data_IF_840458961421
#
_entry.id   IF_840458961421
#
_cell.length_a   1.000
_cell.length_b   1.000
_cell.length_c   1.000
_cell.angle_alpha   90.00
_cell.angle_beta   90.00
_cell.angle_gamma   90.00
#
_symmetry.space_group_name_H-M   'P 1'
#
loop_
_entity.id
_entity.type
_entity.pdbx_description
1 polymer ?
#
# COMPACT_ATOMS: atom_id res chain seq x y z
N UNK A 1 -5.01 -14.42 9.22
CA UNK A 1 -3.64 -14.82 8.88
C UNK A 1 -3.22 -15.51 10.30
N UNK A 2 -3.43 -16.16 10.85
CA UNK A 2 -3.23 -16.77 12.48
C UNK A 2 -2.03 -16.95 12.97
N UNK A 3 -1.33 -16.23 14.00
CA UNK A 3 0.58 -16.39 14.95
C UNK A 3 -0.07 -16.82 15.87
N UNK A 4 -0.06 -18.04 15.66
CA UNK A 4 -0.58 -18.75 17.62
C UNK A 4 -1.72 -18.80 17.03
N UNK A 5 -2.10 -18.26 18.90
CA UNK A 5 -3.82 -17.98 18.81
C UNK A 5 -4.79 -17.09 17.94
N UNK A 6 -3.99 -16.51 17.25
CA UNK A 6 -4.50 -15.27 17.14
C UNK A 6 -3.89 -14.99 15.69
N UNK A 7 -5.83 -14.29 14.70
CA UNK A 7 -5.80 -13.87 13.60
C UNK A 7 -5.57 -12.41 13.29
N UNK A 8 -4.22 -12.52 13.16
CA UNK A 8 -3.94 -10.99 12.24
C UNK A 8 -4.53 -10.82 11.00
N UNK A 9 -5.37 -9.44 10.59
CA UNK A 9 -5.95 -9.60 9.23
C UNK A 9 -4.33 -8.75 8.05
N UNK A 10 -5.11 -9.87 7.15
CA UNK A 10 -4.39 -9.34 6.11
C UNK A 10 -4.48 -8.40 5.16
N UNK A 11 -4.88 -7.27 5.39
CA UNK A 11 -4.92 -5.98 4.79
C UNK A 11 -4.64 -5.21 5.61
N UNK A 12 -3.45 -4.23 5.04
CA UNK A 12 -3.12 -2.73 5.42
C UNK A 12 -2.05 -3.02 5.83
N UNK A 13 -0.97 -3.81 5.26
CA UNK A 13 0.66 -3.79 6.33
C UNK A 13 1.50 -2.74 5.88
N UNK A 14 0.30 -1.69 5.21
CA UNK A 14 0.95 0.07 5.27
C UNK A 14 0.84 0.80 6.60
N UNK A 15 0.00 0.06 7.36
CA UNK A 15 -0.12 1.09 8.49
C UNK A 15 0.86 0.45 9.52
N UNK A 16 1.71 -0.66 9.14
CA UNK A 16 2.84 -0.38 10.50
C UNK A 16 3.96 0.03 10.38
N UNK A 17 4.27 1.24 9.87
CA UNK A 17 4.82 2.00 9.69
C UNK A 17 4.78 3.19 11.14
N UNK A 18 3.48 3.56 10.80
CA UNK A 18 3.10 4.37 11.84
C UNK A 18 2.78 3.58 13.30
N UNK A 19 2.79 2.32 13.40
CA UNK A 19 3.18 1.55 14.57
C UNK A 19 3.96 1.67 15.30
N UNK A 20 5.36 2.39 15.11
CA UNK A 20 6.31 2.37 15.36
C UNK A 20 6.85 3.97 16.24
N UNK A 21 7.17 3.93 17.73
CA UNK A 21 7.06 5.16 18.13
C UNK A 21 8.39 5.36 18.87
N UNK A 22 9.24 6.17 18.71
CA UNK A 22 10.60 6.27 19.35
C UNK A 22 10.46 6.12 21.03
N UNK A 23 9.80 6.71 22.04
CA UNK A 23 9.93 6.51 23.01
C UNK A 23 8.82 5.35 23.59
N UNK A 24 7.95 5.36 22.93
CA UNK A 24 6.71 4.27 23.31
C UNK A 24 7.03 2.63 22.99
N UNK A 25 7.66 2.66 21.65
CA UNK A 25 7.75 1.39 20.96
C UNK A 25 6.82 0.84 19.82
N UNK A 26 6.92 -0.52 19.88
CA UNK A 26 5.94 -0.85 18.59
C UNK A 26 4.68 -1.19 19.21
N UNK A 27 3.38 -0.66 19.03
CA UNK A 27 1.99 -0.79 18.89
C UNK A 27 1.46 -1.61 18.28
N UNK A 28 0.50 -3.09 18.09
CA UNK A 28 0.18 -4.05 17.18
C UNK A 28 -1.04 -4.46 17.57
N UNK A 29 -2.20 -5.20 17.05
CA UNK A 29 -3.33 -5.21 17.56
C UNK A 29 -3.63 -6.82 16.98
N UNK A 30 -3.82 -7.60 17.58
CA UNK A 30 -4.70 -9.12 17.08
C UNK A 30 -6.29 -8.93 16.56
N UNK A 31 -7.12 -7.63 16.33
CA UNK A 31 -7.77 -7.33 16.01
C UNK A 31 -9.12 -7.22 16.92
N UNK A 32 -9.05 -7.33 18.54
CA UNK A 32 -9.57 -7.44 19.49
C UNK A 32 -8.82 -6.66 20.48
N UNK A 33 -7.43 -7.11 20.78
CA UNK A 33 -6.71 -6.35 21.61
C UNK A 33 -5.77 -5.18 21.17
N UNK A 34 -4.90 -4.65 21.63
CA UNK A 34 -3.80 -3.62 21.91
C UNK A 34 -2.87 -4.10 22.49
N UNK A 35 -1.75 -4.36 21.73
CA UNK A 35 -0.80 -4.68 22.64
C UNK A 35 0.41 -3.71 22.24
N UNK A 36 1.62 -3.27 23.07
CA UNK A 36 2.52 -2.96 23.54
C UNK A 36 3.86 -3.22 23.64
N UNK A 37 4.58 -3.14 22.54
CA UNK A 37 6.32 -4.12 22.89
C UNK A 37 6.94 -2.71 22.49
N UNK A 38 7.99 -2.62 24.10
CA UNK A 38 8.74 -1.52 23.76
C UNK A 38 10.24 -2.79 23.38
N UNK A 39 11.16 -1.66 22.49
CA UNK A 39 12.27 -2.31 22.18
C UNK A 39 13.36 -1.16 21.88
N UNK A 40 14.58 -1.73 22.19
CA UNK A 40 15.48 -1.01 21.99
C UNK A 40 16.59 -1.63 21.47
N UNK A 41 17.10 -0.33 20.27
CA UNK A 41 18.27 -0.88 19.84
C UNK A 41 19.61 -0.69 20.23
N UNK A 42 20.45 -2.01 20.43
CA UNK A 42 21.81 -1.56 21.11
C UNK A 42 22.46 -2.47 20.31
N UNK A 43 23.48 -1.96 19.57
CA UNK A 43 24.82 -2.24 18.84
C UNK A 43 23.94 -3.16 17.21
N UNK A 44 22.97 -2.40 16.57
CA UNK A 44 22.46 -2.85 15.66
C UNK A 44 21.57 -4.17 15.82
N UNK A 45 21.21 -4.51 17.36
CA UNK A 45 20.77 -5.75 17.51
C UNK A 45 19.14 -5.19 18.25
N UNK A 46 18.13 -5.43 18.25
CA UNK A 46 16.68 -5.63 18.40
C UNK A 46 16.66 -6.20 19.79
N UNK A 47 16.67 -5.46 21.24
CA UNK A 47 16.41 -6.22 22.45
C UNK A 47 14.90 -5.93 22.65
N UNK A 48 14.18 -6.82 22.52
CA UNK A 48 12.81 -6.80 22.93
C UNK A 48 12.02 -7.13 24.51
N UNK A 49 11.25 -6.18 24.94
CA UNK A 49 10.46 -6.20 26.16
C UNK A 49 9.47 -7.00 25.81
N UNK A 50 9.21 -7.59 26.95
CA UNK A 50 7.69 -8.44 27.23
C UNK A 50 6.54 -7.18 26.60
N UNK A 51 5.94 -7.80 25.95
CA UNK A 51 4.57 -7.37 25.08
C UNK A 51 3.52 -6.75 26.18
N UNK A 52 3.05 -6.00 26.49
CA UNK A 52 1.73 -6.00 27.32
C UNK A 52 0.56 -5.14 26.85
N UNK A 53 -0.72 -6.06 27.03
CA UNK A 53 -1.63 -6.08 26.47
C UNK A 53 -2.17 -4.46 27.42
N UNK A 54 -2.86 -3.46 26.22
CA UNK A 54 -3.02 -2.00 26.63
C UNK A 54 -4.78 -2.17 27.16
N UNK A 55 -5.06 -2.79 25.82
CA UNK A 55 -6.55 -2.47 25.96
C UNK A 55 -7.34 -3.94 24.89
N UNK A 56 -8.68 -3.85 25.73
CA UNK A 56 -9.51 -4.60 24.71
C UNK A 56 -10.77 -4.04 23.89
N UNK A 57 -10.78 -4.55 22.87
CA UNK A 57 -12.16 -3.96 22.09
C UNK A 57 -12.90 -4.77 21.38
N UNK A 58 -13.70 -4.82 20.97
CA UNK A 58 -15.04 -5.58 19.67
C UNK A 58 -14.53 -6.02 18.65
N UNK A 59 -13.50 -4.49 17.73
CA UNK A 59 -13.10 -5.42 16.69
C UNK A 59 -11.89 -3.69 16.20
N UNK A 60 -10.32 -4.09 16.00
CA UNK A 60 -9.50 -2.98 15.55
C UNK A 60 -9.38 -3.74 14.16
N UNK A 61 -9.36 -2.34 13.61
CA UNK A 61 -8.42 -2.88 12.19
C UNK A 61 -7.46 -2.35 12.36
N UNK A 62 -6.89 -0.93 12.84
CA UNK A 62 -5.66 -0.53 12.49
C UNK A 62 -5.11 0.25 13.93
N UNK A 63 -3.95 0.61 14.01
CA UNK A 63 -3.12 1.12 15.10
C UNK A 63 -1.95 2.34 14.50
N UNK A 64 -2.49 3.00 15.19
CA UNK A 64 -1.52 4.30 14.69
C UNK A 64 -0.73 5.21 15.72
N UNK A 65 0.40 5.77 15.91
CA UNK A 65 0.94 6.44 16.26
C UNK A 65 0.61 8.01 15.50
N UNK A 66 0.56 8.62 16.64
CA UNK A 66 0.80 10.36 16.03
C UNK A 66 3.05 10.43 15.73
N UNK A 67 3.30 10.91 15.07
CA UNK A 67 4.88 11.48 14.79
C UNK A 67 4.95 12.28 14.93
N UNK A 68 4.54 13.26 16.34
CA UNK A 68 5.49 14.11 16.88
C UNK A 68 5.70 14.36 18.51
N UNK A 69 6.77 15.18 18.38
CA UNK A 69 7.81 15.37 19.83
C UNK A 69 6.98 15.75 20.82
N UNK A 70 5.73 16.23 20.87
CA UNK A 70 4.88 16.80 21.78
C UNK A 70 4.57 15.65 22.18
N UNK A 71 2.78 15.99 22.32
CA UNK A 71 2.44 14.90 23.12
C UNK A 71 1.72 13.84 21.88
N UNK A 72 1.94 12.53 22.62
CA UNK A 72 1.47 11.59 21.87
C UNK A 72 0.16 10.82 21.93
N UNK A 73 -0.19 11.00 20.82
CA UNK A 73 -1.81 10.28 20.77
C UNK A 73 -1.55 9.37 19.17
N UNK A 74 -2.51 8.38 20.24
CA UNK A 74 -3.03 6.65 19.51
C UNK A 74 -4.27 6.69 18.69
N UNK A 75 -4.38 6.53 17.43
CA UNK A 75 -5.17 6.62 16.25
C UNK A 75 -5.67 4.72 16.51
N UNK A 76 -6.99 4.40 16.72
CA UNK A 76 -7.50 3.18 16.90
C UNK A 76 -9.17 3.22 15.50
N UNK A 77 -8.61 2.57 14.36
CA UNK A 77 -9.60 2.11 14.03
C UNK A 77 -10.52 1.45 13.82
N UNK A 78 -12.08 0.99 14.18
CA UNK A 78 -12.38 -0.29 14.47
C UNK A 78 -13.96 0.02 13.19
N UNK A 79 -14.11 -0.84 12.77
CA UNK A 79 -15.45 -1.18 12.14
C UNK A 79 -16.21 0.14 11.23
N UNK A 80 -16.37 0.86 11.98
CA UNK A 80 -17.71 2.07 11.81
C UNK A 80 -17.09 3.27 12.76
N UNK A 81 -15.91 3.33 13.17
CA UNK A 81 -15.41 4.68 14.31
C UNK A 81 -13.52 4.44 13.89
N UNK A 82 -13.63 5.61 14.55
CA UNK A 82 -12.03 5.64 14.79
C UNK A 82 -11.98 6.68 16.08
N UNK A 83 -11.15 5.79 17.20
CA UNK A 83 -11.10 6.59 18.52
C UNK A 83 -9.41 7.05 18.66
N UNK A 84 -9.43 8.18 19.26
CA UNK A 84 -7.47 9.08 19.54
C UNK A 84 -7.78 8.69 20.54
N UNK A 85 -6.73 8.85 21.20
CA UNK A 85 -5.92 8.32 22.78
C UNK A 85 -5.24 9.32 23.03
N UNK A 86 -4.85 9.86 23.97
CA UNK A 86 -3.94 10.56 24.69
C UNK A 86 -3.06 9.34 25.48
N UNK A 87 -1.74 9.59 25.15
CA UNK A 87 -0.85 8.86 25.67
C UNK A 87 0.30 9.36 26.29
N UNK A 88 0.15 9.27 27.95
CA UNK A 88 1.18 9.81 28.44
C UNK A 88 1.55 8.88 29.14
N UNK A 89 3.00 9.28 29.86
CA UNK A 89 3.77 8.20 31.04
C UNK A 89 4.53 7.41 30.19
N UNK A 90 4.96 6.58 30.72
CA UNK A 90 5.94 5.00 30.11
C UNK A 90 5.20 3.91 30.64
N UNK A 91 5.36 2.54 29.97
CA UNK A 91 5.21 1.52 30.80
C UNK A 91 6.38 1.16 31.85
N UNK A 92 5.85 0.73 33.00
CA UNK A 92 4.62 0.45 33.25
C UNK A 92 3.41 1.54 33.63
N UNK A 93 3.58 2.44 33.99
CA UNK A 93 2.75 3.50 34.46
C UNK A 93 2.34 4.55 33.14
N UNK A 94 1.58 3.92 32.49
CA UNK A 94 1.02 4.61 30.92
C UNK A 94 -0.33 4.79 30.80
N UNK A 95 0.07 6.01 30.94
CA UNK A 95 -1.95 6.82 30.99
C UNK A 95 -2.55 7.18 29.83
N UNK A 96 -4.13 6.42 29.22
CA UNK A 96 -4.45 6.22 28.35
C UNK A 96 -5.85 6.86 28.40
N UNK A 97 -5.81 7.96 27.48
CA UNK A 97 -6.88 8.46 28.20
C UNK A 97 -8.11 9.09 26.55
N UNK A 98 -8.73 8.48 26.50
CA UNK A 98 -9.66 8.43 25.33
C UNK A 98 -10.19 10.22 24.92
N UNK A 99 -9.89 10.49 23.97
CA UNK A 99 -9.83 12.09 23.85
C UNK A 99 -11.25 12.26 22.64
N UNK A 100 -10.91 11.04 21.79
CA UNK A 100 -11.85 11.66 21.14
C UNK A 100 -12.41 10.25 20.07
N UNK A 101 -13.64 10.41 19.86
CA UNK A 101 -14.13 9.39 18.89
C UNK A 101 -14.99 9.96 17.89
N UNK A 102 -14.88 9.23 16.64
CA UNK A 102 -15.23 9.97 15.26
C UNK A 102 -15.98 8.79 14.59
N UNK A 103 -17.26 8.78 14.23
CA UNK A 103 -17.81 8.17 13.31
C UNK A 103 -17.92 7.93 11.56
N UNK A 104 -16.76 7.21 11.51
CA UNK A 104 -16.76 7.44 10.26
C UNK A 104 -16.27 5.95 9.59
N UNK A 105 -16.64 5.77 8.56
CA UNK A 105 -15.59 4.49 8.01
C UNK A 105 -14.87 4.45 7.21
N UNK A 106 -13.51 4.25 7.68
CA UNK A 106 -12.63 4.46 6.67
C UNK A 106 -12.29 3.87 5.98
N UNK A 107 -11.29 4.03 4.91
CA UNK A 107 -10.42 2.60 3.83
C UNK A 107 -9.36 2.15 5.12
N UNK A 108 -8.94 0.87 4.26
CA UNK A 108 -7.52 0.43 4.90
C UNK A 108 -6.88 1.01 5.48
N UNK A 109 -6.24 1.98 4.43
CA UNK A 109 -5.21 2.77 4.50
C UNK A 109 -5.64 4.18 4.80
N UNK A 110 -6.73 4.45 5.17
CA UNK A 110 -7.19 6.18 5.57
C UNK A 110 -7.41 6.50 6.86
N UNK A 111 -6.43 5.88 7.48
CA UNK A 111 -6.18 6.68 8.83
C UNK A 111 -4.59 6.93 8.62
N UNK A 112 -4.66 8.02 8.50
CA UNK A 112 -3.06 9.04 8.58
C UNK A 112 -2.95 10.01 9.20
N UNK A 113 -1.52 10.03 10.44
CA UNK A 113 -1.08 11.23 10.85
C UNK A 113 -0.39 12.31 9.89
N UNK A 114 -0.62 13.63 9.93
CA UNK A 114 0.50 14.23 8.98
C UNK A 114 2.04 14.24 10.17
N UNK A 115 2.92 13.95 9.49
CA UNK A 115 4.14 13.32 9.50
C UNK A 115 4.79 14.33 10.43
N UNK A 116 4.59 16.00 10.59
CA UNK A 116 4.83 16.78 11.46
C UNK A 116 4.24 18.09 12.30
N UNK A 117 2.89 17.25 12.29
CA UNK A 117 1.84 17.78 12.81
C UNK A 117 0.58 17.17 13.47
N UNK A 118 0.08 17.70 14.61
CA UNK A 118 -1.24 17.06 15.15
C UNK A 118 -2.35 16.89 14.49
N UNK A 119 -2.17 16.59 13.61
CA UNK A 119 -3.69 16.66 11.99
C UNK A 119 -3.51 15.45 12.06
N UNK A 120 -4.75 14.99 12.34
CA UNK A 120 -5.38 13.15 11.63
C UNK A 120 -6.22 13.93 10.59
N UNK A 121 -5.70 12.96 9.62
CA UNK A 121 -6.36 12.98 8.52
C UNK A 121 -7.26 11.37 8.23
N UNK A 122 -8.58 11.72 7.97
CA UNK A 122 -9.51 10.26 7.91
C UNK A 122 -9.91 10.56 6.27
N UNK A 123 -9.54 8.91 5.55
CA UNK A 123 -9.91 9.19 4.24
C UNK A 123 -11.21 8.06 4.24
N UNK A 124 -11.69 8.26 3.99
CA UNK A 124 -13.55 7.18 3.26
C UNK A 124 -14.09 7.34 1.83
N UNK A 125 -14.63 6.79 1.11
CA UNK A 125 -14.80 6.47 0.15
C UNK A 125 -14.77 7.62 -0.84
N UNK A 126 -15.55 8.65 -0.30
CA UNK A 126 -15.83 9.65 -0.57
C UNK A 126 -15.44 11.20 -0.45
N UNK A 127 -14.65 11.09 0.91
CA UNK A 127 -14.56 12.14 1.61
C UNK A 127 -13.11 12.31 2.15
N UNK A 128 -12.39 12.84 2.41
CA UNK A 128 -11.35 13.13 3.03
C UNK A 128 -11.35 14.51 4.20
N UNK A 129 -11.35 14.29 5.46
CA UNK A 129 -11.43 14.75 6.69
C UNK A 129 -10.26 14.64 7.57
N UNK A 130 -10.29 16.13 8.22
CA UNK A 130 -9.13 16.71 9.19
C UNK A 130 -9.86 16.48 10.67
N UNK A 131 -8.83 16.22 11.67
CA UNK A 131 -9.31 16.72 13.10
C UNK A 131 -8.12 16.91 13.49
N UNK A 132 -7.85 17.73 14.23
CA UNK A 132 -6.70 18.87 15.06
C UNK A 132 -7.02 19.38 16.02
N UNK A 133 -5.95 20.00 16.80
CA UNK A 133 -5.96 20.60 18.09
C UNK A 133 -6.57 18.84 19.20
N UNK A 134 -6.23 18.25 18.93
CA UNK A 134 -7.13 17.52 20.16
C UNK A 134 -7.51 16.90 21.55
N UNK A 135 -6.31 18.10 22.06
CA UNK A 135 -6.61 18.51 23.75
C UNK A 135 -7.39 19.80 23.73
N UNK A 136 -7.22 20.84 23.65
CA UNK A 136 -7.61 22.20 23.76
C UNK A 136 -9.50 22.66 22.94
N UNK A 137 -8.98 23.05 21.77
CA UNK A 137 -9.87 23.15 21.08
C UNK A 137 -9.76 22.30 20.05
N UNK A 138 -11.19 21.16 19.83
CA UNK A 138 -10.74 19.96 19.34
C UNK A 138 -11.45 20.99 17.29
N UNK A 139 -10.78 20.71 16.97
CA UNK A 139 -11.13 21.30 15.22
C UNK A 139 -11.37 20.13 14.67
N UNK A 140 -12.39 20.29 13.22
CA UNK A 140 -12.83 19.74 12.56
C UNK A 140 -12.33 19.87 10.99
N UNK A 141 -12.09 19.80 9.96
CA UNK A 141 -12.71 20.08 8.72
C UNK A 141 -12.25 19.34 7.54
N UNK A 142 -13.36 19.24 6.84
CA UNK A 142 -13.75 18.09 5.90
C UNK A 142 -13.64 18.98 4.38
N UNK A 143 -12.94 18.58 3.48
CA UNK A 143 -13.08 18.94 2.02
C UNK A 143 -14.15 18.39 1.35
N UNK A 144 -14.79 19.33 0.39
CA UNK A 144 -15.90 18.73 -0.13
C UNK A 144 -15.79 17.38 -0.60
N UNK A 145 -17.27 16.85 -0.73
CA UNK A 145 -17.03 15.35 -0.64
C UNK A 145 -17.22 15.06 -2.59
N UNK A 146 -16.78 13.91 -2.65
CA UNK A 146 -16.59 13.72 -4.30
C UNK A 146 -18.04 13.09 -4.82
N UNK A 147 -17.81 14.25 -5.72
CA UNK A 147 -19.50 14.07 -6.61
C UNK A 147 -19.19 12.54 -7.16
N UNK A 148 -18.30 12.62 -8.06
CA UNK A 148 -17.91 10.84 -8.52
C UNK A 148 -16.60 10.03 -8.34
N UNK A 149 -16.42 8.55 -8.61
CA UNK A 149 -15.29 8.24 -8.21
C UNK A 149 -15.07 7.83 -7.16
N UNK A 150 -14.41 7.22 -6.47
CA UNK A 150 -13.92 6.37 -5.21
C UNK A 150 -12.51 6.60 -4.75
N UNK A 151 -12.44 7.18 -3.71
CA UNK A 151 -11.30 7.32 -2.34
C UNK A 151 -10.76 5.88 -2.72
N UNK A 152 -9.45 5.56 -3.21
CA UNK A 152 -8.59 4.33 -3.06
C UNK A 152 -7.88 4.22 -2.20
N UNK A 153 -6.88 5.47 -2.13
CA UNK A 153 -5.42 5.57 -0.97
C UNK A 153 -4.85 7.33 -1.04
N UNK A 154 -4.48 7.08 -0.21
CA UNK A 154 -3.65 8.43 -0.51
C UNK A 154 -1.86 8.58 0.73
N UNK A 155 -1.85 9.60 0.95
CA UNK A 155 -0.58 9.62 1.27
C UNK A 155 0.05 11.00 1.55
N UNK A 156 0.43 11.57 2.68
CA UNK A 156 1.40 12.92 2.74
C UNK A 156 2.62 13.03 2.79
N UNK A 157 2.97 14.21 1.92
CA UNK A 157 4.57 14.49 1.62
C UNK A 157 5.30 14.25 3.19
N UNK A 158 6.64 13.96 2.99
CA UNK A 158 7.66 13.68 4.46
C UNK A 158 7.49 15.21 5.30
N UNK A 159 7.17 16.30 4.65
CA UNK A 159 7.07 17.93 5.33
C UNK A 159 5.69 17.76 6.06
N UNK A 160 4.60 16.86 5.34
CA UNK A 160 3.32 17.22 5.81
C UNK A 160 3.17 18.42 5.46
N UNK A 161 2.94 18.70 4.13
CA UNK A 161 2.72 20.33 3.61
C UNK A 161 1.69 19.81 2.00
N UNK A 162 2.25 18.37 1.63
CA UNK A 162 0.86 17.91 0.79
C UNK A 162 0.63 16.59 0.94
N UNK A 163 -0.68 16.39 0.54
CA UNK A 163 -1.93 15.24 0.57
C UNK A 163 -2.47 14.98 -0.38
N UNK A 164 -1.55 14.24 -1.11
CA UNK A 164 -2.07 12.75 -2.24
C UNK A 164 -3.51 12.22 -1.91
N UNK A 165 -3.85 12.51 -2.71
CA UNK A 165 -5.37 11.54 -2.65
C UNK A 165 -5.87 10.90 -3.91
N UNK A 166 -5.82 9.40 -4.27
CA UNK A 166 -5.95 8.60 -5.37
C UNK A 166 -7.53 8.42 -5.72
N UNK A 167 -8.20 8.40 -6.88
CA UNK A 167 -9.11 8.61 -7.41
C UNK A 167 -9.17 7.88 -8.61
N UNK A 168 -9.56 6.06 -8.72
CA UNK A 168 -9.04 5.43 -9.70
C UNK A 168 -7.39 5.78 -10.39
N UNK A 169 -7.54 6.31 -11.45
CA UNK A 169 -6.38 6.37 -12.05
C UNK A 169 -6.17 8.01 -11.93
N UNK A 170 -6.74 8.94 -11.01
CA UNK A 170 -6.37 10.43 -11.02
C UNK A 170 -5.87 10.67 -9.74
N UNK A 171 -5.20 11.90 -9.63
CA UNK A 171 -4.65 11.53 -8.41
C UNK A 171 -5.28 13.40 -8.34
N UNK A 172 -5.90 13.83 -6.67
CA UNK A 172 -5.99 14.58 -5.92
C UNK A 172 -5.44 15.33 -5.38
N UNK A 173 -4.62 16.71 -5.75
CA UNK A 173 -3.10 16.87 -5.02
C UNK A 173 -3.60 18.36 -3.66
N UNK A 174 -2.99 18.51 -2.54
CA UNK A 174 -3.82 19.55 -2.13
C UNK A 174 -2.51 20.35 -1.06
N UNK A 175 -2.05 21.59 -1.32
CA UNK A 175 -0.75 21.38 -0.94
C UNK A 175 -1.05 22.98 -0.04
N UNK A 176 -0.39 23.21 1.17
CA UNK A 176 -0.51 23.83 1.78
C UNK A 176 0.99 24.90 2.17
N UNK A 177 0.26 26.54 2.31
CA UNK A 177 1.73 26.92 2.61
C UNK A 177 2.41 26.95 3.93
N UNK A 178 0.75 26.64 4.60
CA UNK A 178 1.51 26.67 6.40
C UNK A 178 -0.32 25.69 6.99
N UNK A 179 -0.06 24.88 7.29
CA UNK A 179 -1.48 24.29 7.79
C UNK A 179 -2.02 24.81 9.36
N UNK A 180 -0.83 25.02 9.93
CA UNK A 180 -0.98 25.80 11.33
C UNK A 180 -1.96 27.06 11.14
N UNK A 181 -1.55 28.19 10.69
CA UNK A 181 -2.64 29.57 10.36
C UNK A 181 -3.92 29.05 9.61
N UNK A 182 -4.39 28.22 8.61
CA UNK A 182 -5.88 27.87 8.37
C UNK A 182 -5.64 26.21 7.67
N UNK A 183 -6.30 25.08 7.95
CA UNK A 183 -6.25 23.78 7.49
C UNK A 183 -7.13 23.95 6.20
N UNK A 184 -7.85 24.87 6.01
CA UNK A 184 -8.55 25.01 4.81
C UNK A 184 -8.42 26.03 3.62
N UNK A 185 -7.09 26.43 3.93
CA UNK A 185 -5.99 27.28 2.49
C UNK A 185 -5.26 26.26 2.03
N UNK A 186 -5.28 25.64 1.02
CA UNK A 186 -5.02 24.77 0.21
C UNK A 186 -4.97 25.54 -1.28
N UNK A 187 -4.38 25.13 -1.93
CA UNK A 187 -4.28 24.90 -3.34
C UNK A 187 -4.42 23.53 -3.66
N UNK A 188 -5.32 23.13 -4.89
CA UNK A 188 -6.14 22.16 -5.44
C UNK A 188 -5.67 21.75 -6.63
N UNK A 189 -4.71 20.79 -7.16
CA UNK A 189 -4.66 20.54 -8.42
C UNK A 189 -4.74 18.24 -8.31
N UNK A 190 -6.08 18.17 -9.99
CA UNK A 190 -6.46 17.45 -10.26
C UNK A 190 -5.45 16.65 -11.86
N UNK A 191 -4.93 15.95 -11.92
CA UNK A 191 -3.95 15.30 -12.22
C UNK A 191 -4.66 13.29 -12.73
N UNK A 192 -4.09 13.45 -14.12
CA UNK A 192 -4.74 11.67 -14.79
C UNK A 192 -3.35 12.03 -14.78
N UNK A 193 -2.41 10.21 -14.45
CA UNK A 193 -1.64 9.40 -14.43
C UNK A 193 -1.38 9.47 -15.49
N UNK A 194 -0.03 9.68 -16.56
CA UNK A 194 -0.53 8.97 -18.32
C UNK A 194 0.07 7.65 -18.28
N UNK A 195 -0.69 7.29 -18.84
CA UNK A 195 -0.04 5.95 -19.34
C UNK A 195 -1.04 5.01 -18.60
N UNK A 196 -1.73 5.26 -17.49
CA UNK A 196 -2.16 3.85 -16.42
C UNK A 196 -3.61 3.76 -16.48
N UNK A 197 -3.75 2.83 -17.03
CA UNK A 197 -4.91 2.10 -17.51
C UNK A 197 -5.77 1.68 -16.28
N UNK A 198 -5.43 1.73 -14.68
CA UNK A 198 -6.01 0.86 -13.63
C UNK A 198 -6.27 1.69 -12.32
N UNK A 199 -6.46 1.39 -11.80
CA UNK A 199 -7.17 1.95 -10.09
C UNK A 199 -5.41 1.88 -9.60
N UNK A 200 -5.51 3.32 -8.58
CA UNK A 200 -3.70 3.09 -8.10
C UNK A 200 -4.39 2.66 -6.54
N UNK A 201 -3.79 1.31 -6.05
CA UNK A 201 -4.29 0.67 -5.29
C UNK A 201 -3.46 1.10 -4.38
N UNK A 202 -2.24 1.61 -4.03
CA UNK A 202 -1.32 2.00 -3.09
C UNK A 202 -0.64 3.47 -3.40
N UNK A 203 -0.12 4.45 -2.57
CA UNK A 203 0.86 5.28 -2.55
C UNK A 203 1.51 5.62 -1.34
N UNK A 204 2.96 5.72 -1.74
CA UNK A 204 3.79 6.46 -0.64
C UNK A 204 4.81 7.61 -0.86
N UNK A 205 4.68 8.24 0.25
CA UNK A 205 5.46 9.49 -0.47
C UNK A 205 7.17 8.54 0.06
N UNK A 206 7.81 9.43 -1.04
CA UNK A 206 9.62 8.95 -1.11
C UNK A 206 10.38 10.35 -0.36
N UNK A 207 10.19 11.27 -0.59
CA UNK A 207 10.59 12.42 -0.44
C UNK A 207 8.99 13.44 -0.23
N UNK A 208 9.39 15.00 0.09
CA UNK A 208 8.55 16.01 -0.04
C UNK A 208 7.71 16.18 -1.58
N UNK A 209 8.53 16.05 -2.56
CA UNK A 209 7.98 16.11 -3.67
C UNK A 209 7.99 14.67 -4.30
N UNK A 210 8.13 13.66 -4.26
CA UNK A 210 8.33 12.28 -4.89
C UNK A 210 7.70 11.59 -4.07
N UNK A 211 6.54 10.89 -5.27
CA UNK A 211 5.82 9.71 -4.49
C UNK A 211 5.89 8.15 -5.21
N UNK A 212 5.73 7.60 -5.11
CA UNK A 212 5.67 6.15 -5.56
C UNK A 212 4.24 5.82 -5.72
N UNK A 213 3.74 5.20 -6.57
CA UNK A 213 2.02 4.93 -6.92
C UNK A 213 2.45 3.33 -7.29
N UNK A 214 1.35 2.54 -6.61
CA UNK A 214 1.14 1.26 -7.09
C UNK A 214 -0.36 1.05 -7.90
N UNK A 215 0.12 0.34 -9.26
CA UNK A 215 -1.63 0.41 -9.78
C UNK A 215 -1.45 -1.07 -10.29
N UNK A 216 -3.42 -1.62 -10.35
CA UNK A 216 -3.37 -2.83 -10.35
C UNK A 216 -3.81 -2.52 -12.11
N UNK A 217 -4.16 -4.18 -12.35
CA UNK A 217 -4.24 -4.33 -13.35
C UNK A 217 -6.06 -4.31 -13.58
N UNK A 218 -6.68 -3.54 -14.82
CA UNK A 218 -8.45 -3.53 -14.66
C UNK A 218 -8.37 -4.96 -14.78
N UNK A 219 -9.46 -5.68 -13.98
CA UNK A 219 -10.09 -6.74 -14.51
C UNK A 219 -10.89 -7.20 -15.71
N UNK A 220 -11.01 -5.67 -16.44
CA UNK A 220 -11.59 -5.78 -17.63
C UNK A 220 -11.18 -5.92 -18.28
N UNK A 221 -9.83 -5.79 -18.28
CA UNK A 221 -8.42 -6.45 -19.09
C UNK A 221 -8.21 -7.80 -19.39
N UNK A 222 -8.96 -8.83 -18.49
CA UNK A 222 -8.85 -10.13 -18.38
C UNK A 222 -10.18 -10.62 -18.95
N UNK A 223 -10.99 -9.66 -19.05
CA UNK A 223 -12.70 -10.17 -19.44
C UNK A 223 -13.18 -9.89 -20.95
N UNK A 224 -12.15 -9.54 -21.87
CA UNK A 224 -12.39 -9.07 -23.42
C UNK A 224 -12.02 -10.65 -24.28
N UNK A 225 -13.54 -11.01 -24.26
CA UNK A 225 -13.64 -12.57 -25.19
C UNK A 225 -12.65 -12.23 -26.55
N UNK A 226 -12.27 -11.39 -26.79
CA UNK A 226 -12.01 -11.34 -28.59
C UNK A 226 -9.63 -11.55 -28.62
N UNK A 227 -9.17 -11.78 -27.48
CA UNK A 227 -7.58 -11.43 -27.90
C UNK A 227 -7.14 -12.44 -26.57
N UNK A 228 -7.72 -12.58 -25.24
CA UNK A 228 -6.48 -13.93 -24.89
C UNK A 228 -6.19 -14.98 -25.47
N UNK A 229 -6.36 -15.41 -26.49
CA UNK A 229 -6.12 -17.07 -26.84
C UNK A 229 -5.69 -17.06 -28.57
N UNK A 230 -4.54 -17.43 -28.83
CA UNK A 230 -4.53 -17.59 -29.89
C UNK A 230 -5.52 -18.46 -30.92
N UNK A 231 -6.66 -18.26 -31.48
CA UNK A 231 -7.08 -19.59 -32.10
C UNK A 231 -6.08 -19.61 -33.36
N UNK A 232 -5.81 -20.83 -33.66
CA UNK A 232 -4.90 -21.24 -34.84
C UNK A 232 -5.97 -21.16 -35.95
N UNK A 233 -5.77 -20.07 -36.72
CA UNK A 233 -6.50 -20.09 -37.93
C UNK A 233 -6.83 -21.38 -38.35
N UNK A 234 -7.93 -22.21 -38.36
CA UNK A 234 -7.67 -23.38 -38.96
C UNK A 234 -8.69 -22.48 -40.50
N UNK A 235 -8.02 -21.65 -41.25
CA UNK A 235 -8.48 -21.68 -42.36
C UNK A 235 -7.68 -21.37 -43.63
N UNK A 236 -7.22 -22.72 -44.27
CA UNK A 236 -6.83 -22.95 -45.05
C UNK A 236 -6.31 -24.24 -45.73
N UNK A 237 -7.91 -24.85 -46.41
CA UNK A 237 -7.72 -25.63 -47.27
C UNK A 237 -9.39 -25.82 -47.81
N UNK A 238 -9.20 -24.90 -49.03
CA UNK A 238 -9.91 -24.71 -49.97
C UNK A 238 -9.47 -26.10 -51.36
N UNK A 239 -9.72 -27.57 -51.13
CA UNK A 239 -10.11 -28.04 -52.59
C UNK A 239 -10.10 -29.39 -52.82
N UNK A 240 -11.08 -30.29 -53.09
CA UNK A 240 -11.28 -31.18 -53.67
C UNK A 240 -11.12 -32.72 -52.75
N UNK A 241 -11.82 -33.30 -53.55
CA UNK A 241 -12.21 -34.65 -53.86
C UNK A 241 -11.18 -35.90 -52.90
N UNK A 242 -11.88 -37.14 -52.40
CA UNK A 242 -12.03 -37.76 -52.58
C UNK A 242 -10.46 -39.18 -51.84
N UNK A 243 -11.24 -40.07 -51.30
CA UNK A 243 -10.23 -41.09 -51.44
C UNK A 243 -9.44 -41.50 -50.27
N UNK A 244 -9.03 -42.01 -49.27
CA UNK A 244 -9.16 -43.19 -48.70
C UNK A 244 -7.79 -43.60 -47.76
N UNK A 245 -7.66 -44.32 -46.69
CA UNK A 245 -6.96 -44.97 -46.14
C UNK A 245 -5.92 -44.43 -44.71
N UNK A 246 -6.66 -45.26 -43.57
CA UNK A 246 -6.01 -44.95 -42.42
C UNK A 246 -4.60 -45.06 -41.80
N UNK A 247 -3.91 -44.28 -41.54
CA UNK A 247 -2.82 -45.26 -40.37
C UNK A 247 -2.71 -44.12 -39.12
N UNK A 248 -3.03 -44.82 -37.91
CA UNK A 248 -3.08 -43.84 -36.28
C UNK A 248 -1.57 -43.56 -36.04
N UNK A 249 -1.19 -42.59 -35.35
CA UNK A 249 -0.05 -42.87 -34.58
C UNK A 249 0.84 -41.91 -35.45
N UNK A 250 0.67 -40.57 -34.84
CA UNK A 250 2.36 -39.52 -34.71
C UNK A 250 2.24 -39.52 -32.89
N UNK A 251 2.98 -39.94 -32.24
CA UNK A 251 2.91 -39.38 -31.39
C UNK A 251 3.85 -37.89 -31.44
N UNK A 252 3.22 -36.41 -31.07
CA UNK A 252 3.78 -35.34 -30.85
C UNK A 252 4.36 -35.57 -29.58
N UNK A 253 5.80 -35.44 -29.34
CA UNK A 253 6.64 -35.08 -28.13
C UNK A 253 6.53 -33.82 -27.87
N UNK A 254 5.62 -33.61 -26.93
CA UNK A 254 5.27 -32.36 -25.90
C UNK A 254 6.64 -32.06 -24.93
N UNK A 255 7.28 -30.31 -25.16
CA UNK A 255 8.30 -30.48 -24.30
C UNK A 255 7.42 -30.09 -22.84
N UNK A 256 8.10 -30.18 -21.42
CA UNK A 256 7.19 -30.06 -20.19
C UNK A 256 6.94 -28.99 -20.20
N UNK A 257 5.40 -29.10 -19.51
CA UNK A 257 4.45 -27.90 -19.33
C UNK A 257 4.36 -28.28 -18.11
N UNK A 258 4.18 -26.81 -17.48
CA UNK A 258 3.06 -26.75 -15.83
C UNK A 258 1.84 -27.25 -15.55
N UNK A 259 1.65 -27.77 -14.87
CA UNK A 259 0.06 -28.83 -14.59
C UNK A 259 -0.88 -27.82 -15.00
N UNK A 260 -0.33 -26.47 -14.91
CA UNK A 260 -1.46 -25.36 -15.45
C UNK A 260 -2.05 -25.26 -16.85
N UNK A 261 -0.81 -25.35 -17.42
CA UNK A 261 -1.19 -25.48 -19.26
C UNK A 261 -1.86 -26.72 -19.68
N UNK A 262 -1.45 -27.90 -19.01
CA UNK A 262 -1.86 -29.33 -19.23
C UNK A 262 -3.50 -29.18 -19.55
N UNK A 263 -3.62 -28.45 -18.58
CA UNK A 263 -5.32 -28.14 -18.21
C UNK A 263 -6.12 -27.25 -19.50
N UNK A 264 -5.49 -26.58 -19.97
CA UNK A 264 -6.08 -25.21 -21.05
C UNK A 264 -5.05 -25.60 -21.99
N UNK A 265 -5.63 -26.32 -23.46
CA UNK A 265 -4.81 -25.78 -24.32
C UNK A 265 -4.66 -24.58 -25.57
N UNK A 266 -4.68 -23.27 -24.43
CA UNK A 266 -4.62 -22.52 -24.79
C UNK A 266 -3.14 -21.41 -24.94
N UNK A 267 -2.73 -21.07 -26.02
CA UNK A 267 -1.54 -20.11 -26.05
C UNK A 267 -2.01 -18.75 -25.84
N UNK A 268 -1.88 -18.11 -25.06
CA UNK A 268 -1.89 -16.88 -24.57
C UNK A 268 -1.37 -15.70 -25.80
N UNK A 269 -1.79 -14.76 -26.27
CA UNK A 269 -1.39 -13.47 -26.96
C UNK A 269 -0.13 -12.92 -26.36
N UNK A 270 1.01 -13.09 -26.37
CA UNK A 270 2.26 -12.28 -25.82
C UNK A 270 2.24 -10.73 -25.75
N UNK A 271 1.30 -10.04 -27.04
CA UNK A 271 1.33 -8.68 -27.16
C UNK A 271 0.30 -8.15 -26.44
N UNK A 272 -0.50 -9.09 -25.43
CA UNK A 272 -1.37 -8.45 -23.98
C UNK A 272 -0.45 -8.51 -22.92
N UNK A 273 0.40 -9.41 -22.72
CA UNK A 273 1.56 -9.66 -21.72
C UNK A 273 1.90 -8.35 -20.94
N UNK A 274 2.45 -7.64 -21.80
CA UNK A 274 3.09 -6.08 -21.55
C UNK A 274 1.87 -4.86 -21.24
N UNK A 275 0.90 -4.89 -21.30
CA UNK A 275 -0.39 -4.04 -21.50
C UNK A 275 -1.19 -4.68 -19.85
N UNK A 276 -0.75 -5.62 -19.45
CA UNK A 276 -2.03 -6.49 -18.45
C UNK A 276 -1.02 -6.80 -17.67
N UNK A 277 0.11 -5.67 -16.89
CA UNK A 277 0.76 -5.49 -15.78
C UNK A 277 0.08 -4.99 -14.47
N UNK A 278 0.64 -4.69 -13.46
CA UNK A 278 -0.11 -3.65 -12.31
C UNK A 278 1.60 -3.24 -12.81
N UNK A 279 1.30 -2.09 -12.29
CA UNK A 279 2.17 -0.76 -12.37
C UNK A 279 2.40 -0.49 -10.92
N UNK A 280 4.35 -0.09 -11.28
CA UNK A 280 4.86 0.83 -10.13
C UNK A 280 5.18 2.27 -10.88
N UNK A 281 4.56 3.29 -10.42
CA UNK A 281 5.19 4.28 -10.88
C UNK A 281 5.70 5.25 -9.98
N UNK A 282 6.34 5.95 -10.40
CA UNK A 282 7.46 7.31 -9.74
C UNK A 282 6.60 8.81 -10.15
N UNK A 283 6.47 9.68 -9.34
CA UNK A 283 5.76 10.71 -9.97
C UNK A 283 6.33 11.99 -9.11
N UNK A 284 6.73 13.01 -9.35
CA UNK A 284 6.98 14.75 -9.04
C UNK A 284 6.13 15.37 -8.94
N UNK A 285 6.03 16.15 -7.99
CA UNK A 285 4.97 16.89 -7.21
C UNK A 285 5.76 18.09 -7.37
N UNK A 286 6.07 19.12 -8.20
CA UNK A 286 6.72 20.54 -7.81
C UNK A 286 5.67 21.12 -6.61
N UNK A 287 6.66 22.50 -5.91
CA UNK A 287 5.79 23.45 -5.10
C UNK A 287 4.79 24.19 -5.57
N UNK A 288 5.20 24.86 -7.12
CA UNK A 288 4.07 25.14 -8.01
C UNK A 288 3.04 24.50 -8.05
N UNK A 289 2.36 23.02 -8.52
CA UNK A 289 1.86 22.35 -8.63
C UNK A 289 1.37 22.53 -9.79
N UNK A 290 1.90 23.24 -11.11
CA UNK A 290 1.47 23.44 -12.24
C UNK A 290 2.33 22.56 -13.24
N UNK A 291 3.80 21.93 -12.24
CA UNK A 291 4.22 21.09 -13.50
C UNK A 291 4.46 20.01 -12.93
N UNK A 292 3.45 18.69 -13.04
CA UNK A 292 3.49 17.35 -12.10
C UNK A 292 4.66 16.63 -13.40
N UNK A 293 5.31 16.16 -13.09
CA UNK A 293 6.24 15.23 -13.41
C UNK A 293 5.97 13.82 -13.35
N UNK A 294 5.73 12.99 -14.66
CA UNK A 294 5.70 11.97 -14.60
C UNK A 294 7.25 11.44 -14.67
N UNK A 295 7.68 10.61 -13.92
CA UNK A 295 9.56 10.31 -13.94
C UNK A 295 9.28 8.68 -14.46
N UNK A 296 9.34 8.12 -13.94
CA UNK A 296 9.45 6.28 -14.61
C UNK A 296 8.23 5.56 -13.98
N UNK A 297 7.92 4.40 -14.95
CA UNK A 297 7.18 2.99 -14.69
C UNK A 297 8.29 1.75 -14.86
N UNK A 298 7.47 1.01 -13.78
CA UNK A 298 7.91 -0.19 -14.18
C UNK A 298 7.04 -1.42 -13.81
N UNK A 299 6.87 -2.63 -15.04
CA UNK A 299 5.45 -3.42 -14.49
C UNK A 299 6.14 -4.31 -13.31
N UNK A 300 5.11 -4.53 -12.48
CA UNK A 300 5.36 -5.63 -11.51
C UNK A 300 4.66 -6.96 -11.83
N UNK A 301 5.67 -7.85 -12.12
CA UNK A 301 5.36 -9.62 -12.19
C UNK A 301 4.33 -9.87 -11.49
N UNK A 302 3.93 -10.90 -11.64
CA UNK A 302 3.08 -11.82 -10.71
C UNK A 302 1.79 -11.56 -9.92
N UNK A 303 2.10 -10.13 -9.38
CA UNK A 303 1.18 -9.25 -8.61
C UNK A 303 0.01 -8.59 -9.73
N UNK A 304 -1.04 -8.80 -9.04
CA UNK A 304 -2.12 -8.37 -10.00
C UNK A 304 -3.17 -7.03 -9.59
N UNK A 305 -3.07 -6.99 -8.20
CA UNK A 305 -3.37 -5.59 -7.46
C UNK A 305 -2.38 -5.61 -6.06
N UNK A 306 -1.49 -4.97 -6.57
CA UNK A 306 -0.31 -4.45 -5.13
C UNK A 306 -1.21 -3.76 -4.45
N UNK A 307 -1.05 -3.91 -3.48
CA UNK A 307 -1.64 -3.11 -2.09
C UNK A 307 -1.15 -2.84 -1.16
N UNK A 308 0.23 -3.08 -1.12
CA UNK A 308 1.55 -2.90 0.24
C UNK A 308 2.59 -2.08 -0.80
N UNK A 309 3.20 -1.08 -0.24
CA UNK A 309 3.86 0.00 -1.01
C UNK A 309 4.53 1.11 0.56
N UNK A 310 5.75 0.87 0.32
CA UNK A 310 6.74 1.09 1.31
C UNK A 310 8.11 1.61 0.65
N UNK A 311 8.47 2.86 1.57
CA UNK A 311 9.70 3.14 0.64
C UNK A 311 10.39 3.71 2.22
N UNK A 312 11.67 2.78 2.19
CA UNK A 312 12.93 3.06 3.35
C UNK A 312 13.70 4.56 2.33
N UNK A 313 13.76 5.21 3.27
CA UNK A 313 14.90 6.28 3.12
C UNK A 313 15.81 6.13 3.21
N UNK A 314 16.05 5.03 3.95
CA UNK A 314 18.02 5.31 4.61
C UNK A 314 18.73 4.28 3.45
N UNK A 315 18.22 3.33 3.00
CA UNK A 315 18.53 2.28 2.03
C UNK A 315 18.20 2.63 0.52
N UNK A 316 17.18 3.85 0.37
CA UNK A 316 16.13 4.64 -1.33
C UNK A 316 15.83 3.07 -1.36
N UNK A 317 15.25 1.69 -1.09
CA UNK A 317 14.57 0.96 -1.57
C UNK A 317 13.16 0.96 -1.40
N UNK A 318 12.57 1.01 -2.73
CA UNK A 318 11.17 0.76 -1.74
C UNK A 318 10.79 -0.33 -2.64
N UNK A 319 9.28 -1.33 -1.60
CA UNK A 319 9.31 -2.90 -1.51
C UNK A 319 7.62 -2.26 -2.00
N UNK A 320 7.11 -3.16 -2.81
CA UNK A 320 5.81 -3.13 -3.21
C UNK A 320 5.29 -4.94 -3.37
N UNK A 321 4.11 -5.15 -2.63
CA UNK A 321 3.57 -6.26 -2.31
C UNK A 321 1.91 -6.16 -2.42
N UNK A 322 1.26 -7.61 -2.36
CA UNK A 322 -0.37 -7.94 -2.12
C UNK A 322 -0.20 -8.92 -1.24
N UNK A 323 -1.12 -8.58 -0.33
CA UNK A 323 -2.23 -8.82 0.02
C UNK A 323 -2.70 -10.47 -0.05
N UNK A 324 -2.57 -10.63 -1.17
CA UNK A 324 -2.97 -11.79 -1.98
C UNK A 324 -1.95 -12.70 -2.25
N UNK A 325 -0.45 -12.25 -2.33
CA UNK A 325 0.39 -12.74 -2.53
C UNK A 325 2.06 -12.61 -2.22
N UNK A 326 2.44 -13.80 -1.77
CA UNK A 326 3.51 -13.83 -0.68
C UNK A 326 5.08 -13.69 -1.23
N UNK A 327 4.72 -12.64 -2.41
CA UNK A 327 6.39 -12.36 -2.43
C UNK A 327 6.09 -11.06 -2.56
N UNK A 328 7.22 -10.24 -2.17
CA UNK A 328 7.64 -8.80 -1.90
C UNK A 328 8.77 -8.62 -2.97
N UNK A 329 8.51 -7.53 -3.69
CA UNK A 329 9.46 -7.31 -5.11
C UNK A 329 10.24 -6.04 -4.35
N UNK A 330 11.28 -5.76 -4.61
CA UNK A 330 12.50 -4.31 -3.99
C UNK A 330 13.16 -3.80 -4.97
N UNK A 331 12.52 -2.60 -5.05
CA UNK A 331 12.88 -1.46 -5.98
C UNK A 331 13.87 -0.39 -5.58
N UNK A 332 15.50 -0.05 -6.63
CA UNK A 332 15.48 1.54 -6.01
C UNK A 332 15.24 2.48 -7.32
N UNK A 333 15.11 3.76 -6.85
CA UNK A 333 15.35 4.87 -7.75
C UNK A 333 16.52 4.98 -8.02
N UNK A 334 17.28 5.42 -9.05
CA UNK A 334 18.74 5.49 -9.57
C UNK A 334 18.72 7.21 -9.87
N UNK A 335 19.72 7.69 -9.63
CA UNK A 335 20.04 9.19 -9.78
C UNK A 335 19.81 9.63 -11.45
N UNK A 336 19.39 8.52 -12.00
CA UNK A 336 19.03 8.54 -13.69
C UNK A 336 17.59 8.68 -13.84
N UNK A 337 17.32 8.58 -12.69
CA UNK A 337 15.39 8.62 -12.65
C UNK A 337 14.82 7.02 -13.08
N UNK A 338 15.43 5.85 -12.87
CA UNK A 338 15.16 4.82 -13.53
C UNK A 338 14.51 3.98 -12.39
N UNK A 339 13.75 3.01 -12.12
CA UNK A 339 13.68 1.72 -11.28
C UNK A 339 14.12 0.80 -11.83
N UNK A 340 14.81 0.44 -10.92
CA UNK A 340 15.90 -0.81 -10.77
C UNK A 340 15.20 -1.59 -9.99
N UNK A 341 14.92 -2.67 -10.39
CA UNK A 341 14.29 -4.16 -9.73
C UNK A 341 15.82 -4.72 -9.04
N UNK A 342 15.76 -4.83 -7.56
CA UNK A 342 17.22 -5.37 -6.46
C UNK A 342 16.55 -6.79 -6.30
N UNK A 343 15.74 -6.98 -6.15
CA UNK A 343 14.65 -8.39 -5.69
C UNK A 343 13.85 -8.98 -5.89
N UNK A 344 13.43 -10.72 -5.76
CA UNK A 344 12.20 -10.91 -5.13
C UNK A 344 12.31 -11.66 -4.01
N UNK A 345 11.81 -10.87 -2.95
CA UNK A 345 11.66 -11.83 -1.62
C UNK A 345 10.17 -12.62 -1.39
N UNK A 346 10.64 -14.03 -1.49
CA UNK A 346 9.76 -15.15 -1.10
C UNK A 346 9.37 -14.89 0.40
N UNK A 347 8.16 -14.56 1.08
CA UNK A 347 8.19 -14.50 2.09
C UNK A 347 7.72 -15.88 2.49
N UNK A 348 8.76 -16.72 2.69
CA UNK A 348 8.61 -17.60 3.88
C UNK A 348 8.09 -17.88 5.10
N UNK A 349 7.90 -16.34 5.56
CA UNK A 349 7.72 -15.63 7.14
C UNK A 349 7.32 -14.61 7.09
N UNK A 350 5.62 -14.84 6.14
CA UNK A 350 4.73 -13.01 6.42
C UNK A 350 4.03 -12.75 7.91
N UNK A 351 5.52 -13.67 8.88
CA UNK A 351 4.52 -13.17 10.46
C UNK A 351 5.33 -12.69 11.25
N UNK A 352 6.94 -11.96 11.18
CA UNK A 352 7.59 -11.47 11.47
C UNK A 352 7.71 -9.79 10.62
N UNK A 353 6.47 -9.02 11.31
CA UNK A 353 7.49 -7.60 11.36
C UNK A 353 8.60 -7.21 10.01
N UNK A 354 7.83 -6.03 9.01
CA UNK A 354 8.70 -5.03 8.40
C UNK A 354 9.85 -4.71 8.89
N UNK A 355 11.32 -5.80 9.10
CA UNK A 355 12.21 -5.00 8.92
C UNK A 355 12.55 -4.43 10.60
N UNK A 356 12.44 -4.92 11.64
CA UNK A 356 13.34 -4.19 12.90
C UNK A 356 14.54 -5.04 12.71
N UNK A 357 15.16 -6.07 12.19
CA UNK A 357 16.18 -6.77 12.07
C UNK A 357 16.21 -7.38 10.90
N UNK A 358 17.04 -7.02 9.78
CA UNK A 358 18.32 -7.48 8.89
C UNK A 358 19.19 -7.09 8.89
N UNK A 359 20.35 -7.28 9.77
CA UNK A 359 21.76 -7.80 9.24
C UNK A 359 22.03 -8.73 10.62
N UNK A 360 22.19 -9.82 10.75
CA UNK A 360 23.25 -10.47 11.32
C UNK A 360 22.44 -12.13 11.34
N UNK A 361 23.15 -12.90 9.88
CA UNK A 361 23.29 -14.26 9.53
C UNK A 361 23.14 -13.93 8.05
N UNK A 362 23.82 -13.95 7.30
CA UNK A 362 24.87 -14.47 6.31
C UNK A 362 25.49 -15.48 6.71
N UNK A 363 24.86 -16.42 6.83
CA UNK A 363 25.63 -17.78 6.96
C UNK A 363 25.95 -18.82 5.56
N UNK A 364 27.20 -18.59 5.01
CA UNK A 364 27.49 -19.32 3.81
C UNK A 364 29.11 -19.08 4.29
N UNK A 365 29.44 -20.31 4.22
CA UNK A 365 30.96 -20.79 4.05
C UNK A 365 31.10 -21.11 2.43
#
# INVERSE_FOLDING_TARGET
MEIGNVTLRSKGINILTSAIHPKHGLVWTDGKCIFLARFKIVKNQVEHGKSVKLKEFDSVRCVQWSQTDGICYLSIAHKECVTVWKVEGEVPRLEFKQIRKISIQILPQGCQWNPCREVLCLLSRHQVRFFYRHGKTRGCYAIPALESGRITCGSWSKDGLKLVVCVGSALLIYSWKSIDCAISEFETHAWNVPKLNGDITAIASMTTNLFALAAEVPISSFCLPSNVFVLSDSSSSRLGSSDSNGNENQIIEVPEMTNTQKLMNLKQNPELQENNLSRLVIIHVKDDMKDLEYVTNVSIKEIISPDILHYETARNVLVIGSNTHPRLQLFTLTSDKELLKLANVVNEIFFFSFSFLYTSANRIK
#
